data_IF_736865863203
#
_entry.id   IF_736865863203
#
_cell.length_a   1.000
_cell.length_b   1.000
_cell.length_c   1.000
_cell.angle_alpha   90.00
_cell.angle_beta   90.00
_cell.angle_gamma   90.00
#
_symmetry.space_group_name_H-M   'P 1'
#
loop_
_entity.id
_entity.type
_entity.pdbx_description
1 polymer ?
#
# COMPACT_ATOMS: atom_id res chain seq x y z
N UNK A 1 2.20 -13.10 -5.01
CA UNK A 1 2.34 -11.94 -4.91
C UNK A 1 2.00 -10.67 -5.39
N UNK A 2 1.24 -9.80 -4.76
CA UNK A 2 0.69 -8.71 -5.14
C UNK A 2 1.60 -7.34 -4.59
N UNK A 3 1.11 -6.42 -5.15
CA UNK A 3 1.92 -4.82 -4.55
C UNK A 3 0.74 -4.54 -3.76
N UNK A 4 1.11 -3.97 -2.28
CA UNK A 4 -0.13 -3.36 -1.36
C UNK A 4 0.62 -1.75 -1.31
N UNK A 5 -0.63 -0.96 -1.31
CA UNK A 5 -0.26 0.22 -0.75
C UNK A 5 0.15 0.56 0.74
N UNK A 6 0.40 1.41 1.21
CA UNK A 6 0.53 1.84 3.13
C UNK A 6 -0.55 1.76 3.29
N UNK A 7 -1.84 2.49 2.88
CA UNK A 7 -3.23 2.42 3.56
C UNK A 7 -3.72 0.76 3.82
N UNK A 8 -3.08 -0.36 3.14
CA UNK A 8 -3.24 -1.51 3.55
C UNK A 8 -2.83 -2.08 4.60
N UNK A 9 -1.69 -1.54 4.58
CA UNK A 9 -0.56 -1.87 6.02
C UNK A 9 -1.23 -1.08 6.86
N UNK A 10 -1.58 -0.21 7.15
CA UNK A 10 -1.99 0.76 8.11
C UNK A 10 -3.75 -0.31 8.54
N UNK A 11 -4.24 -0.59 7.97
CA UNK A 11 -5.50 -1.02 8.21
C UNK A 11 -5.25 -2.96 8.89
N UNK A 12 -3.91 -2.93 8.32
CA UNK A 12 -3.80 -5.06 8.71
C UNK A 12 -3.06 -4.40 10.30
N UNK A 13 -2.37 -3.22 10.87
CA UNK A 13 -1.88 -3.20 12.11
C UNK A 13 -2.38 -2.56 12.82
N UNK A 14 -3.20 -1.19 12.62
CA UNK A 14 -4.27 -0.57 13.25
C UNK A 14 -5.57 -1.13 13.30
N UNK A 15 -6.24 -1.50 14.62
CA UNK A 15 -7.36 -2.30 14.47
C UNK A 15 -7.89 -1.20 14.40
N UNK A 16 -9.27 -1.64 13.46
CA UNK A 16 -10.28 -0.70 12.73
C UNK A 16 -11.20 -1.64 12.24
N UNK A 17 -12.43 -1.02 11.43
CA UNK A 17 -13.23 -1.45 10.34
C UNK A 17 -13.06 -2.06 9.23
N UNK A 18 -11.36 -1.86 8.83
CA UNK A 18 -10.92 -2.61 8.24
C UNK A 18 -9.96 -4.07 8.02
N UNK A 19 -9.54 -3.99 9.58
CA UNK A 19 -8.54 -5.26 9.53
C UNK A 19 -8.89 -6.18 9.21
N UNK A 20 -10.19 -6.95 9.00
CA UNK A 20 -10.35 -7.87 8.64
C UNK A 20 -10.19 -8.23 7.40
N UNK A 21 -10.65 -7.71 6.66
CA UNK A 21 -10.26 -7.09 5.00
C UNK A 21 -8.97 -7.63 4.98
N UNK A 22 -7.99 -6.45 5.80
CA UNK A 22 -6.76 -6.75 5.71
C UNK A 22 -6.37 -8.11 5.48
N UNK A 23 -6.29 -8.54 6.93
CA UNK A 23 -6.00 -9.80 7.49
C UNK A 23 -6.52 -10.99 6.15
N UNK A 24 -7.18 -10.34 6.04
CA UNK A 24 -8.03 -12.17 4.62
C UNK A 24 -7.12 -11.86 3.20
N UNK A 25 -6.47 -10.61 2.75
CA UNK A 25 -5.93 -10.20 2.25
C UNK A 25 -4.32 -11.01 2.20
N UNK A 26 -3.70 -10.59 3.13
CA UNK A 26 -2.63 -11.43 3.58
C UNK A 26 -2.68 -13.12 3.72
N UNK A 27 -3.84 -13.67 4.22
CA UNK A 27 -4.14 -14.70 4.44
C UNK A 27 -4.19 -15.11 2.70
N UNK A 28 -4.91 -14.53 1.84
CA UNK A 28 -5.30 -14.97 0.42
C UNK A 28 -3.87 -15.26 -0.50
N UNK A 29 -3.03 -14.06 -0.06
CA UNK A 29 -1.15 -13.99 -0.60
C UNK A 29 -0.55 -12.78 0.40
N UNK A 30 0.59 -13.81 0.98
CA UNK A 30 1.08 -13.69 2.08
C UNK A 30 2.64 -12.57 1.22
N UNK A 31 2.77 -12.99 0.17
CA UNK A 31 3.64 -12.29 -0.62
C UNK A 31 3.43 -10.69 -0.67
N UNK A 32 3.46 -9.89 0.04
CA UNK A 32 3.27 -8.37 -0.24
C UNK A 32 4.87 -7.70 -0.61
N UNK A 33 4.53 -6.81 -1.79
CA UNK A 33 5.60 -5.83 -2.07
C UNK A 33 5.20 -4.17 -2.10
N UNK A 34 6.08 -3.59 -2.11
CA UNK A 34 6.01 -2.39 -2.06
C UNK A 34 7.23 -1.48 -2.23
N UNK A 35 6.66 0.05 -3.54
CA UNK A 35 8.02 0.83 -3.40
C UNK A 35 8.49 0.87 -2.41
N UNK A 36 9.79 1.65 -2.08
CA UNK A 36 10.58 2.29 -0.59
C UNK A 36 9.53 3.32 -0.17
N UNK A 37 8.81 4.22 -1.14
CA UNK A 37 8.03 5.24 -0.52
C UNK A 37 7.09 4.43 0.42
N UNK A 38 6.74 3.24 0.74
CA UNK A 38 5.77 3.20 1.65
C UNK A 38 5.98 3.34 3.24
N UNK A 39 7.24 3.22 3.29
CA UNK A 39 7.94 3.50 5.14
C UNK A 39 7.10 5.25 5.28
N UNK A 40 7.51 5.97 4.37
CA UNK A 40 7.64 7.22 4.34
C UNK A 40 5.69 7.54 4.50
N UNK A 41 5.06 6.70 3.89
CA UNK A 41 3.55 7.19 3.54
C UNK A 41 2.97 6.58 5.09
N UNK A 42 3.49 5.18 5.57
CA UNK A 42 2.83 4.56 6.34
C UNK A 42 3.33 4.99 7.36
N UNK A 43 4.51 6.09 8.07
CA UNK A 43 5.13 6.79 8.84
C UNK A 43 4.02 7.52 9.03
N UNK A 44 3.93 8.68 8.13
CA UNK A 44 2.91 10.18 8.16
C UNK A 44 1.26 9.19 8.52
N UNK A 45 0.82 7.95 8.00
CA UNK A 45 -0.20 7.91 8.24
C UNK A 45 -0.73 7.87 9.77
N UNK A 46 1.05 6.72 10.41
CA UNK A 46 1.01 6.92 12.12
C UNK A 46 0.86 7.94 12.72
N UNK A 47 1.67 8.86 12.57
CA UNK A 47 1.65 10.08 12.97
C UNK A 47 0.18 11.31 12.93
N UNK A 48 -0.23 10.72 11.98
CA UNK A 48 -1.53 11.47 12.14
C UNK A 48 -2.64 10.62 13.09
N UNK A 49 -2.82 9.67 13.02
CA UNK A 49 -3.42 9.08 13.72
C UNK A 49 -3.08 9.31 15.40
N UNK A 50 -1.73 9.37 15.45
CA UNK A 50 -1.34 9.71 16.75
C UNK A 50 -1.38 10.94 17.75
N UNK A 51 -2.05 11.99 16.34
CA UNK A 51 -1.97 13.41 16.21
C UNK A 51 -3.56 13.94 16.97
N UNK A 52 -4.65 12.69 16.25
CA UNK A 52 -5.62 12.54 16.22
C UNK A 52 -6.20 11.46 17.96
N UNK A 53 -5.27 11.19 18.52
CA UNK A 53 -5.42 10.76 19.73
C UNK A 53 -5.81 8.94 20.02
N UNK A 54 -5.52 8.59 18.77
CA UNK A 54 -6.16 7.20 18.08
C UNK A 54 -5.18 5.92 18.37
N UNK A 55 -4.00 6.50 18.53
CA UNK A 55 -3.08 5.52 18.81
C UNK A 55 -1.77 6.18 19.64
N UNK A 56 -1.24 5.28 20.80
CA UNK A 56 -0.37 5.69 21.36
C UNK A 56 1.01 6.19 20.60
N UNK A 57 2.22 7.13 21.09
CA UNK A 57 3.30 7.00 20.06
C UNK A 57 3.78 5.99 20.20
N UNK A 58 4.03 5.33 21.52
CA UNK A 58 4.79 3.90 21.73
C UNK A 58 4.15 2.73 20.85
N UNK A 59 2.81 3.02 20.66
CA UNK A 59 2.27 1.70 20.08
C UNK A 59 2.67 1.87 18.59
N UNK A 60 2.63 2.98 17.56
CA UNK A 60 2.85 3.59 16.55
C UNK A 60 4.27 3.11 15.88
N UNK A 61 5.17 3.49 17.48
CA UNK A 61 6.71 3.13 17.02
C UNK A 61 6.86 1.56 16.82
N UNK A 62 6.34 0.91 17.49
CA UNK A 62 6.09 -0.78 17.51
C UNK A 62 5.67 -1.24 16.22
N UNK A 63 4.76 -0.59 16.09
CA UNK A 63 4.00 -0.68 14.70
C UNK A 63 4.72 -0.84 13.58
N UNK A 64 5.25 0.51 13.34
CA UNK A 64 6.09 0.57 12.06
C UNK A 64 7.78 0.05 12.28
N UNK A 65 8.24 -0.82 13.26
CA UNK A 65 9.32 -1.49 13.74
C UNK A 65 8.53 -3.44 12.75
N UNK A 66 7.41 -3.65 13.31
CA UNK A 66 6.80 -4.73 12.96
C UNK A 66 6.27 -4.54 11.34
N UNK A 67 5.89 -3.49 10.40
CA UNK A 67 5.75 -3.40 9.27
C UNK A 67 6.66 -3.70 8.92
N UNK A 68 8.28 -2.75 8.84
CA UNK A 68 9.17 -2.84 8.43
C UNK A 68 9.64 -4.21 8.26
N UNK A 69 9.28 -5.41 9.54
CA UNK A 69 10.15 -6.53 9.54
C UNK A 69 9.61 -7.79 8.95
N UNK A 70 7.97 -7.31 8.46
CA UNK A 70 7.03 -7.92 7.46
C UNK A 70 7.73 -7.89 6.02
N UNK A 71 7.56 -6.51 5.42
CA UNK A 71 7.79 -5.80 4.47
C UNK A 71 9.86 -6.19 3.85
N UNK A 72 10.91 -6.79 5.08
CA UNK A 72 11.79 -6.89 4.83
C UNK A 72 12.10 -7.29 3.10
N UNK A 73 13.07 -7.01 2.61
CA UNK A 73 13.39 -7.90 1.69
C UNK A 73 12.08 -7.81 0.37
N UNK A 74 10.81 -7.40 0.72
CA UNK A 74 10.07 -7.00 -0.03
C UNK A 74 9.40 -5.90 -0.57
N UNK A 75 10.34 -4.85 -0.63
CA UNK A 75 11.00 -3.45 -1.19
C UNK A 75 11.70 -3.56 -2.33
N UNK A 76 11.34 -2.60 -3.19
CA UNK A 76 11.61 -2.38 -4.38
C UNK A 76 11.70 -0.79 -4.75
N UNK A 77 12.96 0.06 -5.42
CA UNK A 77 13.26 0.56 -6.36
C UNK A 77 12.58 0.85 -7.59
N UNK A 78 11.45 2.15 -7.93
CA UNK A 78 10.92 1.99 -9.01
C UNK A 78 11.82 3.01 -10.09
N UNK A 79 11.72 2.81 -11.42
CA UNK A 79 12.18 3.88 -12.68
C UNK A 79 11.50 5.02 -12.95
N UNK A 80 12.36 6.20 -13.00
CA UNK A 80 11.61 7.33 -12.80
C UNK A 80 11.15 7.67 -14.25
N UNK A 81 11.41 7.60 -15.30
CA UNK A 81 10.71 7.65 -16.54
C UNK A 81 9.06 7.21 -16.48
N UNK A 82 9.36 5.81 -15.81
CA UNK A 82 8.27 4.94 -15.91
C UNK A 82 6.30 5.56 -14.78
N UNK A 83 7.36 6.01 -13.57
CA UNK A 83 6.47 7.12 -12.61
C UNK A 83 6.09 8.23 -13.49
N UNK A 84 6.99 9.14 -13.73
CA UNK A 84 6.59 10.48 -14.32
C UNK A 84 5.68 10.08 -15.80
N UNK A 85 5.72 8.90 -16.71
CA UNK A 85 4.79 8.96 -17.62
C UNK A 85 3.57 8.69 -16.92
N UNK A 86 3.41 7.52 -16.01
CA UNK A 86 2.14 7.46 -15.96
C UNK A 86 1.29 8.07 -15.13
N UNK A 87 2.16 9.20 -14.28
CA UNK A 87 1.35 10.52 -13.34
C UNK A 87 1.27 10.89 -14.62
N UNK A 88 1.83 11.92 -16.07
CA UNK A 88 1.63 12.64 -16.76
C UNK A 88 0.05 12.17 -17.25
N UNK A 89 -0.21 10.95 -17.74
CA UNK A 89 -0.70 10.22 -18.63
C UNK A 89 -2.53 10.12 -17.54
N UNK A 90 -2.15 10.17 -16.19
CA UNK A 90 -3.58 9.59 -15.32
C UNK A 90 -4.22 10.93 -14.74
N UNK A 91 -3.24 11.72 -14.08
CA UNK A 91 -3.64 12.81 -13.42
C UNK A 91 -2.95 12.41 -12.17
N UNK A 92 -2.88 10.82 -11.78
CA UNK A 92 -2.42 10.69 -10.17
C UNK A 92 -1.26 11.17 -9.88
N UNK A 93 -1.11 11.50 -8.48
CA UNK A 93 0.09 11.94 -7.92
C UNK A 93 1.27 11.10 -8.32
N UNK A 94 2.88 11.08 -8.41
CA UNK A 94 3.69 10.50 -8.88
C UNK A 94 4.02 9.33 -7.67
N UNK A 95 3.47 9.25 -6.49
CA UNK A 95 3.36 8.96 -5.23
C UNK A 95 2.63 7.68 -5.43
N UNK A 96 1.68 7.58 -5.81
CA UNK A 96 0.39 6.35 -6.55
C UNK A 96 0.83 5.73 -7.41
N UNK A 97 1.77 6.61 -8.50
CA UNK A 97 2.15 5.66 -10.15
C UNK A 97 3.95 5.22 -9.90
N UNK A 98 4.19 5.12 -8.67
CA UNK A 98 5.21 4.21 -8.21
C UNK A 98 4.73 2.87 -8.01
N UNK A 99 3.72 2.92 -7.08
CA UNK A 99 2.69 1.58 -7.11
C UNK A 99 2.56 0.66 -8.42
N UNK A 100 1.85 1.57 -8.92
CA UNK A 100 1.25 1.15 -10.51
C UNK A 100 2.33 0.56 -11.16
N UNK A 101 3.38 1.66 -11.33
CA UNK A 101 5.13 0.98 -12.01
C UNK A 101 5.31 -0.36 -11.52
N UNK A 102 5.84 -0.35 -9.94
CA UNK A 102 5.89 -1.52 -9.67
C UNK A 102 5.33 -2.25 -9.88
N UNK A 103 3.50 -2.52 -9.91
CA UNK A 103 3.11 -4.06 -9.99
C UNK A 103 2.91 -4.32 -11.64
N UNK A 104 2.76 -3.03 -12.72
CA UNK A 104 3.06 -3.48 -14.05
C UNK A 104 4.35 -4.25 -14.50
N UNK A 105 5.85 -3.51 -13.44
CA UNK A 105 7.33 -4.40 -13.76
C UNK A 105 7.08 -5.63 -13.90
N UNK A 106 6.35 -6.26 -12.62
CA UNK A 106 6.31 -7.50 -12.23
C UNK A 106 5.10 -8.18 -12.51
N UNK A 107 4.29 -7.21 -13.02
CA UNK A 107 3.07 -8.24 -13.62
C UNK A 107 2.16 -8.98 -12.89
N UNK A 108 1.97 -7.91 -11.34
CA UNK A 108 1.44 -8.59 -10.39
C UNK A 108 -0.05 -7.74 -10.23
N UNK A 109 -0.90 -7.54 -9.79
CA UNK A 109 -1.80 -6.56 -9.01
C UNK A 109 -1.60 -5.67 -7.83
N UNK A 110 -2.03 -4.30 -8.24
CA UNK A 110 -2.12 -3.76 -6.94
C UNK A 110 -3.34 -3.96 -6.47
N UNK A 111 -3.09 -3.87 -4.84
CA UNK A 111 -4.55 -4.11 -4.04
C UNK A 111 -4.48 -2.64 -3.36
N UNK A 112 -5.49 -1.82 -3.85
CA UNK A 112 -5.64 -0.34 -2.43
C UNK A 112 -6.84 0.08 -2.29
N UNK A 113 -7.06 0.17 -1.39
CA UNK A 113 -8.46 0.93 -1.20
C UNK A 113 -8.47 2.29 -2.14
N UNK A 114 -7.62 3.17 -2.65
CA UNK A 114 -7.80 4.48 -3.47
C UNK A 114 -8.95 4.44 -4.71
N UNK A 115 -9.56 4.85 -4.54
CA UNK A 115 -10.64 4.99 -5.70
C UNK A 115 -10.47 5.46 -6.75
N UNK A 116 -9.59 6.36 -6.84
CA UNK A 116 -9.03 7.40 -7.74
C UNK A 116 -7.90 6.60 -8.69
N UNK A 117 -6.93 5.94 -7.63
CA UNK A 117 -5.83 4.94 -8.47
C UNK A 117 -6.81 3.57 -9.34
N UNK A 118 -7.79 3.37 -8.52
CA UNK A 118 -8.35 1.91 -9.36
C UNK A 118 -9.40 2.50 -10.57
N UNK A 119 -9.82 3.50 -10.26
CA UNK A 119 -10.41 4.28 -11.61
C UNK A 119 -9.53 4.44 -12.77
N UNK A 120 -8.11 5.24 -12.47
CA UNK A 120 -7.36 5.25 -13.49
C UNK A 120 -6.72 4.25 -13.71
N UNK A 121 -6.41 3.24 -13.40
CA UNK A 121 -5.43 1.48 -13.84
C UNK A 121 -6.40 0.43 -13.73
N UNK A 122 -7.28 0.17 -14.22
CA UNK A 122 -8.60 -0.97 -13.82
C UNK A 122 -7.94 -2.23 -14.56
N UNK A 123 -7.07 -2.34 -15.10
CA UNK A 123 -6.42 -3.82 -15.53
C UNK A 123 -5.06 -4.05 -14.56
N UNK A 124 -4.66 -2.87 -13.44
CA UNK A 124 -3.52 -3.17 -12.44
C UNK A 124 -4.02 -3.38 -11.14
N UNK A 125 -4.88 -2.26 -10.93
CA UNK A 125 -5.65 -1.91 -9.25
C UNK A 125 -6.99 -2.41 -9.38
N UNK A 126 -6.79 -2.76 -8.15
CA UNK A 126 -7.95 -3.56 -7.94
C UNK A 126 -8.62 -3.11 -5.75
N UNK A 127 -9.94 -3.16 -5.92
CA UNK A 127 -9.67 -3.28 -4.19
C UNK A 127 -9.98 -4.47 -3.44
N UNK A 128 -9.11 -4.28 -2.51
CA UNK A 128 -9.08 -5.25 -1.41
C UNK A 128 -10.12 -6.59 -1.77
N UNK A 129 -11.77 -5.89 -1.31
CA UNK A 129 -12.85 -6.67 -1.59
C UNK A 129 -13.19 -7.49 -2.81
N UNK A 130 -12.24 -6.24 -4.18
CA UNK A 130 -13.12 -7.01 -5.58
C UNK A 130 -11.33 -8.54 -5.38
N UNK A 131 -10.23 -7.84 -4.51
CA UNK A 131 -8.88 -9.27 -4.54
C UNK A 131 -9.62 -10.20 -3.69
N UNK A 132 -10.39 -10.22 -3.07
CA UNK A 132 -10.79 -11.49 -2.42
C UNK A 132 -11.94 -11.95 -3.21
N UNK A 133 -12.81 -11.19 -4.02
CA UNK A 133 -14.31 -12.09 -4.50
C UNK A 133 -13.53 -12.90 -5.60
N UNK A 134 -12.40 -12.47 -5.83
CA UNK A 134 -11.73 -13.18 -7.72
C UNK A 134 -11.24 -14.86 -7.37
#
# INVERSE_FOLDING_TARGET
MIVVNANLLVQYYVRGTHTAVAEAVLSRDAQWIAPMLWRSEFRNALILLVRRRLVPLEDAVVVAHEAERLMAGHEHIVVAHRVLRLAADSGCSAYDCEYVALAEDLDVPLVTSDRQVVRAFPSVALTPERFLAA
#
